data_IF_015145795671
#
_entry.id   IF_015145795671
#
_cell.length_a   1.000
_cell.length_b   1.000
_cell.length_c   1.000
_cell.angle_alpha   90.00
_cell.angle_beta   90.00
_cell.angle_gamma   90.00
#
_symmetry.space_group_name_H-M   'P 1'
#
loop_
_entity.id
_entity.type
_entity.pdbx_description
1 polymer ?
#
# COMPACT_ATOMS: atom_id res chain seq x y z
N UNK A 1 17.87 -9.40 9.07
CA UNK A 1 16.61 -7.98 9.12
C UNK A 1 15.73 -9.21 9.02
N UNK A 2 15.22 -8.45 9.88
CA UNK A 2 13.94 -8.92 10.23
C UNK A 2 12.79 -8.99 9.40
N UNK A 3 12.13 -10.29 9.41
CA UNK A 3 10.60 -10.28 8.64
C UNK A 3 9.93 -9.60 8.88
N UNK A 4 8.73 -9.27 8.38
CA UNK A 4 7.83 -8.10 9.22
C UNK A 4 6.94 -8.73 9.85
N UNK A 5 6.76 -8.12 11.04
CA UNK A 5 6.08 -8.98 12.39
C UNK A 5 4.89 -9.94 12.41
N UNK A 6 4.55 -10.79 11.96
CA UNK A 6 3.69 -11.85 11.40
C UNK A 6 2.64 -11.60 12.16
N UNK A 7 2.44 -11.30 13.50
CA UNK A 7 1.45 -11.11 14.12
C UNK A 7 0.79 -9.11 13.97
N UNK A 8 1.69 -8.19 13.51
CA UNK A 8 1.48 -7.52 12.85
C UNK A 8 0.27 -7.49 11.56
N UNK A 9 1.45 -8.32 10.69
CA UNK A 9 0.49 -8.63 9.10
C UNK A 9 -0.92 -9.35 9.25
N UNK A 10 -0.94 -10.14 10.30
CA UNK A 10 -1.94 -10.86 10.80
C UNK A 10 -3.27 -9.74 11.23
N UNK A 11 -3.08 -8.76 11.61
CA UNK A 11 -4.15 -7.86 12.23
C UNK A 11 -4.31 -6.91 10.97
N UNK A 12 -3.02 -6.59 10.20
CA UNK A 12 -3.25 -5.78 9.09
C UNK A 12 -4.39 -6.34 8.01
N UNK A 13 -4.02 -7.61 7.44
CA UNK A 13 -4.99 -8.41 6.37
C UNK A 13 -6.22 -8.63 7.31
N UNK A 14 -6.83 -9.00 8.66
CA UNK A 14 -8.04 -8.87 9.66
C UNK A 14 -8.80 -7.25 9.34
N UNK A 15 -7.72 -6.44 8.85
CA UNK A 15 -8.40 -4.89 8.99
C UNK A 15 -8.65 -4.79 7.73
N UNK A 16 -7.95 -4.72 6.60
CA UNK A 16 -8.36 -4.81 5.36
C UNK A 16 -9.75 -5.31 5.22
N UNK A 17 -9.68 -6.97 5.71
CA UNK A 17 -11.34 -7.91 5.60
C UNK A 17 -12.24 -6.82 5.78
N UNK A 18 -11.86 -5.91 7.46
CA UNK A 18 -12.86 -5.35 8.24
C UNK A 18 -13.51 -4.42 7.12
N UNK A 19 -12.40 -3.62 6.51
CA UNK A 19 -12.42 -2.15 5.65
C UNK A 19 -13.46 -2.86 4.47
N UNK A 20 -12.81 -4.15 3.96
CA UNK A 20 -13.80 -4.42 3.14
C UNK A 20 -15.59 -4.92 3.10
N UNK A 21 -15.77 -5.51 4.61
CA UNK A 21 -16.72 -5.69 4.69
C UNK A 21 -17.85 -4.31 4.30
N UNK A 22 -17.33 -3.17 5.34
CA UNK A 22 -17.91 -1.94 5.59
C UNK A 22 -17.90 -1.59 3.80
N UNK A 23 -17.55 -1.48 3.56
CA UNK A 23 -17.68 -0.77 2.19
C UNK A 23 -18.08 -2.01 1.03
N UNK A 24 -18.59 -3.20 1.40
CA UNK A 24 -19.62 -4.09 0.73
C UNK A 24 -20.87 -3.72 1.05
N UNK A 25 -21.29 -3.59 2.34
CA UNK A 25 -22.53 -2.94 2.85
C UNK A 25 -22.76 -1.56 2.05
N UNK A 26 -21.95 -0.65 1.76
CA UNK A 26 -22.06 0.88 1.18
C UNK A 26 -21.78 0.42 -0.51
N UNK A 27 -22.22 -0.78 -0.80
CA UNK A 27 -22.28 -1.09 -2.65
C UNK A 27 -20.82 -1.26 -3.22
N UNK A 28 -19.89 -1.51 -2.33
CA UNK A 28 -18.79 -1.39 -2.81
C UNK A 28 -17.60 -0.27 -3.37
N UNK A 29 -16.41 -0.41 -3.91
CA UNK A 29 -15.98 0.40 -4.67
C UNK A 29 -14.35 0.40 -4.38
N UNK A 30 -13.64 1.14 -4.81
CA UNK A 30 -12.24 1.20 -4.33
C UNK A 30 -11.72 2.15 -3.28
N UNK A 31 -11.30 1.78 -2.43
CA UNK A 31 -10.23 2.67 -1.74
C UNK A 31 -9.06 2.81 -1.85
N UNK A 32 -8.28 4.08 -1.74
CA UNK A 32 -6.79 4.38 -2.12
C UNK A 32 -6.44 4.83 -1.34
N UNK A 33 -5.15 4.80 -0.18
CA UNK A 33 -5.27 5.05 0.70
C UNK A 33 -3.71 5.53 0.27
N UNK A 34 -3.14 6.54 0.28
CA UNK A 34 -1.84 6.92 0.21
C UNK A 34 -0.75 6.82 1.44
N UNK A 35 0.85 6.46 1.15
CA UNK A 35 1.13 6.63 2.55
C UNK A 35 2.07 8.22 2.57
N UNK A 36 2.51 8.53 3.97
CA UNK A 36 3.01 10.28 3.98
C UNK A 36 4.43 10.19 2.52
N UNK A 37 4.61 11.78 2.23
CA UNK A 37 5.87 11.86 1.84
C UNK A 37 7.28 11.99 2.53
N UNK A 38 8.28 11.62 1.52
CA UNK A 38 9.25 12.08 2.56
C UNK A 38 9.66 13.61 2.89
N UNK A 39 9.80 13.90 3.90
CA UNK A 39 9.96 15.67 4.58
C UNK A 39 11.02 16.11 4.79
N UNK A 40 11.93 17.19 3.76
CA UNK A 40 12.96 17.58 3.71
C UNK A 40 13.19 18.77 5.25
N UNK A 41 14.16 18.40 5.85
CA UNK A 41 14.51 19.29 7.00
C UNK A 41 15.44 20.48 6.96
N UNK A 42 16.62 20.16 5.87
CA UNK A 42 17.58 21.09 5.59
C UNK A 42 18.00 20.36 3.99
N UNK A 43 18.42 21.66 3.38
CA UNK A 43 18.67 21.50 1.86
C UNK A 43 19.07 19.72 1.40
N UNK A 44 20.08 19.28 1.79
CA UNK A 44 21.19 18.03 2.19
C UNK A 44 20.46 16.56 2.81
N UNK A 45 19.60 16.85 3.63
CA UNK A 45 18.91 15.67 4.98
C UNK A 45 17.30 16.07 4.83
N UNK A 46 17.05 14.76 4.41
CA UNK A 46 15.83 15.00 5.54
C UNK A 46 15.67 14.54 6.67
N UNK A 47 14.59 14.36 7.36
CA UNK A 47 13.75 14.01 8.70
C UNK A 47 13.42 12.36 8.51
N UNK A 48 13.96 11.83 9.58
CA UNK A 48 13.27 10.45 9.30
C UNK A 48 12.57 10.39 9.09
N UNK A 49 11.71 9.19 8.00
CA UNK A 49 10.60 8.81 7.82
C UNK A 49 9.69 7.83 8.51
N UNK A 50 8.30 8.46 8.46
CA UNK A 50 7.04 8.59 9.09
C UNK A 50 6.42 8.50 8.26
N UNK A 51 6.08 7.21 7.68
CA UNK A 51 4.47 6.31 6.93
C UNK A 51 3.59 7.40 7.92
N UNK A 52 2.02 7.37 7.24
CA UNK A 52 0.73 7.71 7.17
C UNK A 52 0.05 6.72 8.05
N UNK A 53 -0.78 7.05 8.84
CA UNK A 53 -0.78 6.21 9.91
C UNK A 53 -2.23 4.96 9.50
N UNK A 54 -3.03 5.44 8.68
CA UNK A 54 -4.07 4.72 7.99
C UNK A 54 -3.38 3.58 7.29
N UNK A 55 -2.31 4.32 6.73
CA UNK A 55 -1.78 3.04 5.58
C UNK A 55 -0.54 2.08 5.98
N UNK A 56 0.04 2.36 7.38
CA UNK A 56 0.22 1.49 8.38
C UNK A 56 -0.41 0.74 8.88
N UNK A 57 -1.51 1.03 9.29
CA UNK A 57 -2.87 0.67 10.42
C UNK A 57 -2.89 -0.64 9.16
N UNK A 58 -3.06 -0.64 7.96
CA UNK A 58 -3.49 -1.51 6.56
C UNK A 58 -2.69 -2.36 6.28
N UNK A 59 -1.24 -1.85 6.16
CA UNK A 59 -0.11 -2.51 5.69
C UNK A 59 0.66 -2.93 6.39
N UNK A 60 1.16 -2.57 7.44
CA UNK A 60 2.55 -2.63 7.89
C UNK A 60 4.11 -2.32 7.30
N UNK A 61 3.35 -1.48 5.94
CA UNK A 61 4.58 -0.86 5.04
C UNK A 61 5.24 0.12 5.59
N UNK A 62 6.13 0.09 5.61
CA UNK A 62 6.76 1.30 6.02
C UNK A 62 7.79 2.05 5.42
N UNK A 63 7.68 1.97 4.28
CA UNK A 63 8.40 2.97 3.12
C UNK A 63 7.69 3.94 2.48
N UNK A 64 8.37 4.91 2.01
CA UNK A 64 7.90 6.26 1.10
C UNK A 64 7.14 5.37 -0.13
N UNK A 65 6.51 6.53 -1.09
CA UNK A 65 6.28 6.08 -2.45
C UNK A 65 5.52 5.39 -2.64
N UNK A 66 4.62 5.07 -1.60
CA UNK A 66 3.61 3.68 -1.59
C UNK A 66 2.27 4.10 -1.58
N UNK A 67 1.51 2.97 -1.87
CA UNK A 67 -0.15 3.33 -2.12
C UNK A 67 -0.74 2.27 -1.69
N UNK A 68 -1.74 2.18 -1.12
CA UNK A 68 -2.40 0.80 -1.04
C UNK A 68 -4.11 0.77 -1.68
N UNK A 69 -3.92 0.30 -2.93
CA UNK A 69 -5.53 0.29 -3.22
C UNK A 69 -6.14 -0.91 -2.65
N UNK A 70 -7.80 -1.17 -2.61
CA UNK A 70 -8.34 -2.10 -2.13
C UNK A 70 -9.17 -1.82 -2.69
N UNK A 71 -9.94 -2.60 -3.71
CA UNK A 71 -11.18 -3.53 -4.54
C UNK A 71 -12.27 -4.05 -3.77
N UNK A 72 -13.30 -3.38 -3.74
CA UNK A 72 -14.17 -4.34 -2.99
C UNK A 72 -15.77 -4.17 -4.05
N UNK A 73 -15.82 -5.58 -4.50
CA UNK A 73 -17.32 -5.69 -5.08
C UNK A 73 -18.61 -5.79 -4.00
N UNK A 74 -19.61 -5.81 -4.94
CA UNK A 74 -21.27 -5.25 -4.05
C UNK A 74 -21.17 -6.81 -2.92
N UNK A 75 -20.97 -8.01 -3.57
CA UNK A 75 -20.58 -9.67 -3.46
C UNK A 75 -19.38 -9.74 -1.99
N UNK A 76 -18.93 -8.78 -1.51
CA UNK A 76 -18.05 -8.42 -0.54
C UNK A 76 -16.37 -9.23 -0.88
N UNK A 77 -16.16 -9.53 -2.26
CA UNK A 77 -15.10 -9.75 -3.46
C UNK A 77 -14.07 -8.68 -2.84
N UNK A 78 -13.09 -8.87 -2.43
CA UNK A 78 -12.05 -7.77 -2.12
C UNK A 78 -10.76 -8.35 -2.62
N UNK A 79 -9.44 -7.30 -3.30
CA UNK A 79 -8.88 -7.65 -3.77
C UNK A 79 -7.92 -6.21 -3.49
N UNK A 80 -6.70 -6.53 -3.20
CA UNK A 80 -5.16 -5.47 -2.57
C UNK A 80 -4.11 -5.42 -3.21
N UNK A 81 -4.17 -4.47 -4.18
CA UNK A 81 -3.05 -3.86 -4.51
C UNK A 81 -1.79 -3.02 -3.77
N UNK A 82 -0.83 -3.34 -3.63
CA UNK A 82 0.14 -2.36 -2.93
C UNK A 82 1.33 -1.64 -4.33
N UNK A 83 0.92 -0.68 -4.14
CA UNK A 83 1.92 0.23 -4.92
C UNK A 83 3.02 0.41 -4.03
N UNK A 84 4.61 0.23 -4.66
CA UNK A 84 5.88 0.26 -3.64
C UNK A 84 7.06 1.06 -5.51
N UNK A 85 7.88 1.60 -4.04
CA UNK A 85 9.07 1.77 -5.33
C UNK A 85 9.65 0.47 -6.09
N UNK A 86 10.38 -0.02 -7.14
CA UNK A 86 11.08 -0.96 -7.39
C UNK A 86 12.40 -1.49 -6.79
N UNK A 87 12.61 -2.22 -6.84
CA UNK A 87 13.92 -2.74 -6.21
C UNK A 87 15.01 -2.27 -6.83
N UNK A 88 16.03 -1.70 -6.18
CA UNK A 88 17.29 -1.18 -6.99
C UNK A 88 18.41 -2.04 -6.12
N UNK A 89 18.87 -2.80 -6.75
CA UNK A 89 20.29 -3.38 -6.23
C UNK A 89 21.54 -2.53 -6.05
N UNK A 90 21.75 -1.28 -7.21
CA UNK A 90 23.00 -0.69 -7.34
C UNK A 90 22.59 0.34 -5.83
N UNK A 91 21.34 0.78 -5.91
CA UNK A 91 21.10 1.74 -4.92
C UNK A 91 21.06 1.12 -3.57
N UNK A 92 20.32 0.04 -3.05
CA UNK A 92 20.33 -0.43 -2.24
C UNK A 92 22.02 -0.26 -0.95
N UNK A 93 22.96 -0.50 -1.65
CA UNK A 93 24.33 0.02 -0.92
C UNK A 93 24.00 1.15 -0.10
N UNK A 94 23.37 2.09 -0.88
CA UNK A 94 23.29 4.03 -0.43
C UNK A 94 21.71 4.04 -0.02
N UNK A 95 20.67 3.92 -0.05
CA UNK A 95 19.22 4.07 0.65
C UNK A 95 18.53 3.34 1.13
N UNK A 96 19.75 1.72 1.37
CA UNK A 96 18.72 0.99 2.32
C UNK A 96 18.14 -0.11 1.81
N UNK A 97 18.02 -1.03 2.12
CA UNK A 97 16.81 -1.98 1.59
C UNK A 97 15.58 -2.24 1.06
N UNK A 98 15.14 -2.33 -0.11
CA UNK A 98 13.71 -1.97 -0.57
C UNK A 98 13.15 -3.46 -0.78
N UNK A 99 11.99 -3.10 -0.25
CA UNK A 99 10.99 -4.78 -0.69
C UNK A 99 11.11 -5.03 -2.20
N UNK A 100 10.61 -4.04 -2.80
CA UNK A 100 9.73 -3.99 -4.28
C UNK A 100 9.03 -4.87 -4.87
N UNK A 101 8.25 -4.67 -5.71
CA UNK A 101 6.71 -5.08 -5.70
C UNK A 101 6.66 -7.17 -5.53
N UNK A 102 7.78 -7.49 -6.53
CA UNK A 102 7.88 -8.82 -6.20
C UNK A 102 7.86 -10.01 -4.43
N UNK A 103 8.52 -9.11 -3.47
CA UNK A 103 8.94 -9.25 -2.06
C UNK A 103 7.26 -8.74 -1.69
N UNK A 104 7.66 -7.51 -1.88
CA UNK A 104 5.75 -6.87 -0.69
C UNK A 104 4.74 -7.06 -1.19
N UNK A 105 4.24 -8.33 -1.94
CA UNK A 105 3.46 -9.12 -2.13
C UNK A 105 3.39 -10.07 -1.15
N UNK A 106 4.36 -11.01 -1.23
CA UNK A 106 4.62 -12.21 -0.34
C UNK A 106 4.69 -11.72 1.16
N UNK A 107 5.40 -10.65 1.15
CA UNK A 107 5.96 -9.72 2.82
C UNK A 107 4.78 -9.73 3.33
N UNK A 108 4.15 -8.71 2.86
CA UNK A 108 3.16 -8.20 3.49
C UNK A 108 1.34 -8.45 2.96
N UNK A 109 1.28 -10.05 2.39
CA UNK A 109 0.17 -10.49 2.27
C UNK A 109 -0.95 -9.83 1.41
N UNK A 110 -0.66 -8.83 0.55
CA UNK A 110 -1.45 -8.37 -0.85
C UNK A 110 -1.75 -9.20 -1.27
N UNK A 111 -2.78 -9.19 -2.31
CA UNK A 111 -2.91 -10.10 -3.72
C UNK A 111 -2.51 -9.89 -4.90
N UNK A 112 -1.98 -8.12 -5.16
CA UNK A 112 -1.28 -7.84 -5.97
C UNK A 112 -0.10 -6.50 -5.63
N UNK A 113 1.27 -6.81 -5.83
CA UNK A 113 2.31 -5.56 -5.50
C UNK A 113 2.50 -5.17 -7.34
N UNK A 114 2.62 -3.92 -7.47
CA UNK A 114 3.26 -3.00 -8.50
C UNK A 114 4.28 -1.95 -8.23
N UNK A 115 4.73 -1.82 -9.31
CA UNK A 115 5.52 -0.57 -8.97
C UNK A 115 4.72 0.58 -8.86
N UNK A 116 5.40 1.58 -8.18
CA UNK A 116 4.77 3.00 -7.93
C UNK A 116 4.65 3.96 -9.40
N UNK A 117 5.53 3.30 -10.31
CA UNK A 117 6.37 3.87 -12.05
C UNK A 117 5.27 3.77 -12.38
N UNK A 118 3.86 2.28 -12.05
CA UNK A 118 2.52 1.89 -13.23
C UNK A 118 1.79 2.39 -12.18
N UNK A 119 1.71 3.83 -11.16
CA UNK A 119 0.42 4.18 -10.56
C UNK A 119 -0.83 4.83 -11.26
N UNK A 120 -0.32 5.86 -12.46
CA UNK A 120 -0.80 6.83 -13.43
C UNK A 120 -1.38 5.87 -14.51
N UNK A 121 -1.10 4.48 -14.96
CA UNK A 121 -1.36 3.75 -15.44
C UNK A 121 -2.76 2.83 -15.20
N UNK A 122 -2.29 2.09 -14.10
CA UNK A 122 -3.32 0.94 -13.85
C UNK A 122 -4.26 1.65 -12.41
N UNK A 123 -4.01 2.72 -11.80
CA UNK A 123 -4.86 3.61 -10.76
C UNK A 123 -5.98 3.88 -11.54
N UNK A 124 -6.48 4.48 -13.18
CA UNK A 124 -7.72 4.84 -13.78
C UNK A 124 -8.20 3.11 -14.18
N UNK A 125 -7.53 1.95 -14.10
CA UNK A 125 -7.81 1.05 -14.68
C UNK A 125 -9.09 0.75 -13.57
N UNK A 126 -8.16 0.49 -11.87
CA UNK A 126 -8.81 0.09 -10.84
C UNK A 126 -9.97 0.78 -10.46
N UNK A 127 -9.92 2.27 -10.73
CA UNK A 127 -11.08 2.97 -10.91
C UNK A 127 -12.32 2.77 -11.75
N UNK A 128 -11.96 2.39 -12.66
CA UNK A 128 -12.76 2.52 -14.03
C UNK A 128 -14.28 1.34 -13.15
N UNK A 129 -15.57 2.21 -13.51
CA UNK A 129 -17.21 1.41 -13.51
C UNK A 129 -17.00 0.45 -11.86
N UNK A 130 -16.29 1.49 -11.09
CA UNK A 130 -16.59 1.42 -9.24
C UNK A 130 -17.98 2.15 -8.96
N UNK A 131 -18.40 1.67 -8.11
CA UNK A 131 -19.31 2.47 -7.55
C UNK A 131 -19.12 3.92 -6.63
N UNK A 132 -17.85 3.47 -6.64
CA UNK A 132 -17.52 4.73 -5.15
C UNK A 132 -15.89 4.74 -5.35
N UNK A 133 -15.24 5.82 -4.75
CA UNK A 133 -14.11 6.41 -4.61
C UNK A 133 -13.89 6.59 -3.12
N UNK A 134 -12.74 5.70 -2.57
CA UNK A 134 -13.21 6.52 -0.90
C UNK A 134 -11.41 6.71 -1.10
N UNK A 135 -11.24 8.07 -0.42
CA UNK A 135 -10.01 8.68 -0.73
C UNK A 135 -10.20 9.58 1.00
N UNK A 136 -9.22 9.45 1.54
CA UNK A 136 -8.95 10.61 2.74
C UNK A 136 -9.10 12.35 2.64
#
# INVERSE_FOLDING_TARGET
MNAPDTHLLARCAARRRSLAAQMAQAGGGLAIVPTAPEVMRNRDADYPYRHDSYFYYLTGFAEPQSLLAVAVEADGTMHSTLFCRPKDVEREIWDGFRYGPDAARDAFGVDAALSIAQLDAELPRLMADRAAIWWP
#
